data_IF_600724560618
#
_entry.id   IF_600724560618
#
_cell.length_a   1.000
_cell.length_b   1.000
_cell.length_c   1.000
_cell.angle_alpha   90.00
_cell.angle_beta   90.00
_cell.angle_gamma   90.00
#
_symmetry.space_group_name_H-M   'P 1'
#
loop_
_entity.id
_entity.type
_entity.pdbx_description
1 polymer ?
#
# COMPACT_ATOMS: atom_id res chain seq x y z
N UNK A 1 -11.35 -43.59 32.39
CA UNK A 1 -10.05 -42.98 32.04
C UNK A 1 -10.75 -42.40 30.66
N UNK A 2 -11.03 -40.86 30.91
CA UNK A 2 -11.57 -40.03 29.85
C UNK A 2 -10.78 -39.17 29.15
N UNK A 3 -10.77 -39.14 27.99
CA UNK A 3 -9.66 -38.18 27.22
C UNK A 3 -10.48 -36.67 27.07
N UNK A 4 -9.97 -35.77 27.55
CA UNK A 4 -10.40 -34.54 27.65
C UNK A 4 -10.32 -33.91 26.35
N UNK A 5 -11.75 -33.02 25.98
CA UNK A 5 -11.76 -32.72 24.41
C UNK A 5 -11.11 -31.65 24.16
N UNK A 6 -10.23 -31.45 23.07
CA UNK A 6 -9.87 -30.65 22.13
C UNK A 6 -10.71 -29.51 21.98
N UNK A 7 -9.37 -28.43 22.70
CA UNK A 7 -9.77 -26.94 22.40
C UNK A 7 -9.75 -26.48 21.02
N UNK A 8 -10.76 -26.19 19.95
CA UNK A 8 -10.78 -25.68 18.68
C UNK A 8 -10.55 -24.34 19.37
N UNK A 9 -9.25 -23.82 19.00
CA UNK A 9 -8.74 -22.25 18.77
C UNK A 9 -9.60 -21.69 18.03
N UNK A 10 -10.37 -20.79 18.79
CA UNK A 10 -11.22 -19.52 17.54
C UNK A 10 -10.41 -18.41 17.26
N UNK A 11 -10.30 -18.65 15.91
CA UNK A 11 -9.47 -17.69 14.95
C UNK A 11 -9.89 -16.17 15.69
N UNK A 12 -10.90 -15.78 15.94
CA UNK A 12 -12.15 -14.55 16.30
C UNK A 12 -11.28 -13.75 17.27
N UNK A 13 -10.41 -14.22 17.82
CA UNK A 13 -9.85 -13.56 19.03
C UNK A 13 -9.59 -11.35 18.50
N UNK A 14 -8.66 -11.66 17.02
CA UNK A 14 -8.08 -10.38 17.03
C UNK A 14 -9.29 -9.18 16.29
N UNK A 15 -9.90 -10.17 15.39
CA UNK A 15 -11.55 -9.47 14.88
C UNK A 15 -12.18 -8.19 16.12
N UNK A 16 -12.27 -8.89 17.02
CA UNK A 16 -13.03 -8.05 18.07
C UNK A 16 -12.09 -7.01 19.10
N UNK A 17 -11.16 -6.82 18.81
CA UNK A 17 -10.36 -5.67 19.82
C UNK A 17 -10.79 -4.40 18.82
N UNK A 18 -10.85 -4.74 18.00
CA UNK A 18 -11.10 -3.12 16.77
C UNK A 18 -12.41 -2.78 16.84
N UNK A 19 -13.44 -3.47 17.60
CA UNK A 19 -14.78 -3.26 17.51
C UNK A 19 -15.53 -2.80 18.77
N UNK A 20 -14.22 -2.24 19.47
CA UNK A 20 -14.65 -1.76 20.76
C UNK A 20 -14.54 -0.30 21.00
N UNK A 21 -13.21 0.28 20.36
CA UNK A 21 -13.03 1.70 20.82
C UNK A 21 -14.35 2.67 20.49
N UNK A 22 -15.03 3.24 20.96
CA UNK A 22 -16.55 4.49 20.91
C UNK A 22 -15.57 5.12 20.52
N UNK A 23 -16.18 6.18 19.37
CA UNK A 23 -15.35 7.33 19.66
C UNK A 23 -15.79 8.64 20.86
N UNK A 24 -14.34 9.04 21.30
CA UNK A 24 -14.53 10.05 22.34
C UNK A 24 -14.79 11.38 21.84
N UNK A 25 -16.11 11.56 21.70
CA UNK A 25 -16.34 13.03 21.19
C UNK A 25 -15.48 13.92 21.30
N UNK A 26 -14.67 14.96 19.91
CA UNK A 26 -14.15 15.82 20.05
C UNK A 26 -12.33 15.13 20.01
N UNK A 27 -12.07 14.48 19.82
CA UNK A 27 -10.40 14.24 19.10
C UNK A 27 -10.54 13.99 17.84
N UNK A 28 -9.66 15.43 17.46
CA UNK A 28 -9.47 15.34 15.87
C UNK A 28 -8.75 14.23 15.46
N UNK A 29 -8.66 13.64 14.53
CA UNK A 29 -7.98 12.13 14.02
C UNK A 29 -7.13 12.45 12.71
N UNK A 30 -6.07 12.91 12.79
CA UNK A 30 -5.38 12.94 11.39
C UNK A 30 -4.30 11.54 11.78
N UNK A 31 -4.90 11.20 10.46
CA UNK A 31 -3.06 10.09 10.28
C UNK A 31 -2.72 10.48 8.92
N UNK A 32 -1.04 9.72 9.05
CA UNK A 32 -0.44 9.99 8.23
C UNK A 32 0.34 8.91 7.38
N UNK A 33 0.20 8.61 6.01
CA UNK A 33 0.43 7.19 5.57
C UNK A 33 1.58 7.94 4.22
N UNK A 34 2.93 7.08 4.52
CA UNK A 34 3.66 7.49 2.77
C UNK A 34 3.30 6.47 1.83
N UNK A 35 3.44 7.22 0.76
CA UNK A 35 3.38 6.76 -0.20
C UNK A 35 4.29 6.60 -1.25
N UNK A 36 3.99 6.55 -2.77
CA UNK A 36 5.04 7.02 -3.79
C UNK A 36 3.99 6.73 -4.93
N UNK A 37 4.46 7.93 -6.11
CA UNK A 37 3.66 7.69 -7.37
C UNK A 37 4.79 7.92 -8.67
N UNK A 38 4.36 7.56 -9.74
CA UNK A 38 5.79 7.49 -10.57
C UNK A 38 5.19 8.78 -11.84
N UNK A 39 6.35 9.45 -12.31
CA UNK A 39 6.14 10.46 -13.30
C UNK A 39 7.11 9.85 -14.20
N UNK A 40 7.16 9.15 -15.29
CA UNK A 40 7.74 9.00 -16.43
C UNK A 40 8.49 7.30 -16.20
N UNK A 41 9.92 7.73 -15.53
CA UNK A 41 11.11 6.68 -14.86
C UNK A 41 11.11 6.84 -13.47
N UNK A 42 11.00 7.99 -13.20
CA UNK A 42 11.35 8.04 -11.86
C UNK A 42 9.85 8.26 -10.61
N UNK A 43 10.07 8.37 -9.61
CA UNK A 43 9.36 8.40 -8.68
C UNK A 43 8.78 9.43 -7.24
N UNK A 44 8.46 10.09 -6.80
CA UNK A 44 8.10 10.79 -5.47
C UNK A 44 7.64 10.04 -4.34
N UNK A 45 7.57 11.28 -3.30
CA UNK A 45 7.46 10.49 -2.18
C UNK A 45 5.90 11.15 -1.48
N UNK A 46 4.66 10.64 -1.63
CA UNK A 46 3.28 11.38 -1.46
C UNK A 46 3.17 10.95 0.15
N UNK A 47 2.40 11.81 0.81
CA UNK A 47 2.35 11.91 1.90
C UNK A 47 0.60 11.69 2.12
N UNK A 48 -0.27 11.06 2.47
CA UNK A 48 -1.47 10.70 2.48
C UNK A 48 -1.92 10.93 4.05
N UNK A 49 -2.65 12.37 4.02
CA UNK A 49 -3.11 12.59 5.03
C UNK A 49 -4.99 12.49 5.13
N UNK A 50 -5.01 11.81 6.25
CA UNK A 50 -6.66 11.59 6.23
C UNK A 50 -7.17 11.88 7.64
N UNK A 51 -7.78 12.93 7.47
CA UNK A 51 -8.63 13.99 8.57
C UNK A 51 -9.97 13.70 8.70
N UNK A 52 -10.71 12.90 9.88
CA UNK A 52 -12.06 12.62 10.34
C UNK A 52 -12.06 13.59 11.17
N UNK A 53 -13.33 14.20 11.02
CA UNK A 53 -14.13 15.38 11.69
C UNK A 53 -15.74 15.11 11.95
N UNK A 54 -15.79 15.55 13.14
CA UNK A 54 -17.78 15.01 13.67
C UNK A 54 -18.72 16.10 12.33
N UNK A 55 -19.32 15.34 11.63
CA UNK A 55 -20.20 16.23 11.08
C UNK A 55 -20.75 15.39 10.01
N UNK A 56 -22.02 15.99 9.27
CA UNK A 56 -22.39 15.05 7.89
C UNK A 56 -21.58 14.61 7.46
N UNK A 57 -21.90 13.32 6.85
CA UNK A 57 -20.92 12.18 6.14
C UNK A 57 -20.78 13.07 4.95
N UNK A 58 -19.67 13.08 4.58
CA UNK A 58 -18.47 13.65 3.30
C UNK A 58 -17.30 12.99 2.92
N UNK A 59 -17.12 13.03 1.97
CA UNK A 59 -15.79 12.54 1.58
C UNK A 59 -14.79 13.37 0.69
N UNK A 60 -13.94 13.84 0.65
CA UNK A 60 -13.57 14.70 -0.11
C UNK A 60 -11.83 14.70 -0.39
N UNK A 61 -11.35 14.70 -1.64
CA UNK A 61 -9.92 14.08 -1.68
C UNK A 61 -9.50 15.00 -2.64
N UNK A 62 -8.29 16.25 -1.98
CA UNK A 62 -7.56 17.34 -2.47
C UNK A 62 -6.22 16.85 -3.00
N UNK A 63 -5.14 17.42 -3.36
CA UNK A 63 -4.20 17.38 -3.63
C UNK A 63 -4.02 17.02 -5.37
N UNK A 64 -4.17 17.19 -5.78
CA UNK A 64 -4.51 17.33 -7.57
C UNK A 64 -4.92 15.84 -7.54
N UNK A 65 -5.59 14.68 -7.21
CA UNK A 65 -6.02 13.63 -7.72
C UNK A 65 -6.15 13.77 -9.34
N UNK A 66 -6.15 12.85 -10.28
CA UNK A 66 -6.75 12.46 -11.46
C UNK A 66 -7.69 11.45 -11.06
N UNK A 67 -8.24 10.99 -11.99
CA UNK A 67 -9.97 9.95 -12.15
C UNK A 67 -9.81 8.55 -11.31
N UNK A 68 -8.97 7.99 -11.49
CA UNK A 68 -8.49 7.27 -10.71
C UNK A 68 -8.34 6.98 -9.53
N UNK A 69 -7.83 7.97 -8.67
CA UNK A 69 -7.52 8.05 -7.26
C UNK A 69 -8.90 9.02 -6.91
N UNK A 70 -9.72 9.49 -7.43
CA UNK A 70 -11.10 10.09 -6.92
C UNK A 70 -12.00 8.66 -7.26
N UNK A 71 -12.20 7.85 -7.76
CA UNK A 71 -12.98 6.54 -7.69
C UNK A 71 -12.36 5.51 -6.74
N UNK A 72 -11.12 6.04 -5.90
CA UNK A 72 -10.45 5.01 -5.21
C UNK A 72 -11.61 4.91 -3.91
N UNK A 73 -12.79 5.84 -3.53
CA UNK A 73 -13.00 6.41 -3.17
C UNK A 73 -14.44 5.29 -2.39
N UNK A 74 -14.70 4.43 -4.22
CA UNK A 74 -15.85 3.62 -3.76
C UNK A 74 -14.97 2.02 -3.44
N UNK A 75 -14.24 2.03 -3.77
CA UNK A 75 -12.57 0.54 -4.46
C UNK A 75 -12.61 0.59 -2.27
N UNK A 76 -12.31 1.64 -1.47
CA UNK A 76 -11.72 1.78 -0.78
C UNK A 76 -12.60 1.62 0.56
N UNK A 77 -13.55 1.81 0.52
CA UNK A 77 -14.89 1.57 1.34
C UNK A 77 -15.62 0.58 1.04
N UNK A 78 -15.46 -0.60 0.00
CA UNK A 78 -16.10 -1.73 -0.18
C UNK A 78 -14.90 -2.26 0.11
N UNK A 79 -13.49 -2.45 0.13
CA UNK A 79 -12.62 -3.24 0.69
C UNK A 79 -12.78 -3.30 2.34
N UNK A 80 -12.56 -2.01 2.63
CA UNK A 80 -12.94 -2.14 4.28
C UNK A 80 -13.92 -2.66 4.76
N UNK A 81 -15.19 -2.58 4.52
CA UNK A 81 -16.08 -3.40 4.90
C UNK A 81 -16.34 -4.55 4.83
N UNK A 82 -15.70 -5.45 3.35
CA UNK A 82 -15.69 -6.34 3.36
C UNK A 82 -14.80 -7.53 3.91
N UNK A 83 -13.52 -6.60 4.05
CA UNK A 83 -12.44 -6.89 5.28
C UNK A 83 -13.21 -6.84 6.71
N UNK A 84 -14.28 -6.55 7.23
CA UNK A 84 -14.75 -6.78 8.42
C UNK A 84 -14.74 -6.05 9.18
N UNK A 85 -14.46 -4.40 8.83
CA UNK A 85 -13.74 -3.09 9.34
C UNK A 85 -14.83 -2.23 9.33
N UNK A 86 -15.48 -1.27 10.05
CA UNK A 86 -16.03 -0.01 9.73
C UNK A 86 -15.85 1.22 9.23
N UNK A 87 -16.32 1.30 8.17
CA UNK A 87 -15.88 2.68 7.36
C UNK A 87 -16.62 3.96 8.17
N UNK A 88 -15.90 4.73 8.50
CA UNK A 88 -16.28 6.10 9.00
C UNK A 88 -17.52 6.60 8.44
N UNK A 89 -18.60 7.22 9.41
CA UNK A 89 -19.97 7.90 8.53
C UNK A 89 -19.26 8.87 9.19
N UNK A 90 -18.32 9.70 8.82
CA UNK A 90 -18.00 11.08 9.24
C UNK A 90 -17.59 11.89 8.10
N UNK A 91 -17.32 13.42 8.46
CA UNK A 91 -16.60 14.41 7.56
C UNK A 91 -15.12 13.67 7.31
N UNK A 92 -14.82 13.24 6.18
CA UNK A 92 -13.41 12.49 5.46
C UNK A 92 -12.80 13.38 4.50
N UNK A 93 -11.84 13.94 4.98
CA UNK A 93 -10.98 15.26 3.91
C UNK A 93 -9.56 13.72 4.00
N UNK A 94 -9.00 13.28 2.66
CA UNK A 94 -7.82 12.62 1.95
C UNK A 94 -7.07 13.79 1.57
N UNK A 95 -5.58 13.90 2.24
CA UNK A 95 -4.73 14.76 1.43
C UNK A 95 -3.56 14.31 0.60
N UNK A 96 -3.44 14.46 -0.46
CA UNK A 96 -2.47 13.53 -1.09
C UNK A 96 -1.41 15.33 -1.37
N UNK A 97 -0.23 15.02 -0.58
CA UNK A 97 1.17 16.16 -0.35
C UNK A 97 1.73 15.21 -0.95
N UNK A 98 2.72 16.41 -2.77
CA UNK A 98 2.57 17.85 -2.47
C UNK A 98 1.78 17.86 -3.34
N UNK A 99 0.45 19.00 -3.01
CA UNK A 99 -0.47 19.63 -3.69
C UNK A 99 -0.42 19.99 -5.41
N UNK A 100 1.09 20.17 -5.62
CA UNK A 100 1.37 20.81 -6.85
C UNK A 100 1.53 19.88 -7.92
N UNK A 101 1.76 18.39 -7.82
CA UNK A 101 1.99 17.36 -8.51
C UNK A 101 0.91 16.70 -8.88
N UNK A 102 0.13 16.38 -10.02
CA UNK A 102 -0.71 15.23 -10.18
C UNK A 102 -0.66 14.15 -9.83
N UNK A 103 -1.25 13.56 -9.35
CA UNK A 103 -1.56 12.07 -8.72
C UNK A 103 -2.37 10.98 -9.09
N UNK A 104 -1.74 9.74 -10.46
CA UNK A 104 -2.37 9.46 -11.21
C UNK A 104 -2.07 7.97 -10.10
N UNK A 105 -3.19 6.51 -11.00
CA UNK A 105 -2.64 5.55 -10.50
C UNK A 105 -3.61 5.23 -9.31
N UNK A 106 -3.96 3.56 -9.86
CA UNK A 106 -4.70 2.98 -8.45
C UNK A 106 -3.95 2.77 -6.94
N UNK A 107 -2.59 2.67 -7.21
CA UNK A 107 -1.72 2.99 -6.02
C UNK A 107 -1.75 3.32 -4.78
N UNK A 108 -2.83 4.02 -4.34
CA UNK A 108 -3.11 5.10 -3.40
C UNK A 108 -4.28 4.21 -2.69
N UNK A 109 -5.17 2.89 -3.07
CA UNK A 109 -6.25 2.53 -2.39
C UNK A 109 -5.68 2.23 -0.77
N UNK A 110 -4.88 1.37 -1.10
CA UNK A 110 -4.11 0.84 0.20
C UNK A 110 -3.95 2.08 1.39
N UNK A 111 -2.87 3.23 1.03
CA UNK A 111 -2.67 3.81 1.67
C UNK A 111 -3.47 4.21 2.39
N UNK A 112 -4.78 4.94 1.40
CA UNK A 112 -5.69 5.44 2.21
C UNK A 112 -6.61 4.65 3.06
N UNK A 113 -6.90 3.20 2.63
CA UNK A 113 -7.60 2.64 3.16
C UNK A 113 -6.86 2.16 5.03
N UNK A 114 -5.64 2.09 4.57
CA UNK A 114 -4.66 2.56 5.91
C UNK A 114 -4.74 3.62 6.62
N UNK A 115 -4.66 4.30 6.35
CA UNK A 115 -4.99 6.06 7.06
C UNK A 115 -5.94 6.14 7.79
N UNK A 116 -7.58 5.67 6.80
CA UNK A 116 -8.84 5.70 7.92
C UNK A 116 -9.08 4.92 8.63
N UNK A 117 -8.27 3.37 8.79
CA UNK A 117 -8.14 3.09 9.97
C UNK A 117 -7.56 3.23 11.34
N UNK A 118 -6.20 3.70 10.66
CA UNK A 118 -5.33 4.39 11.31
C UNK A 118 -5.80 5.39 12.25
N UNK A 119 -6.62 6.61 11.56
CA UNK A 119 -7.21 7.40 12.10
C UNK A 119 -8.52 7.38 12.67
N UNK A 120 -8.99 5.75 12.56
CA UNK A 120 -10.31 5.36 13.42
C UNK A 120 -9.62 4.39 14.56
N UNK A 121 -8.89 4.13 14.70
CA UNK A 121 -8.15 3.29 15.46
C UNK A 121 -7.14 2.99 15.80
N UNK A 122 -6.81 2.76 17.11
CA UNK A 122 -5.26 2.73 18.06
C UNK A 122 -4.26 2.16 17.12
N UNK A 123 -3.85 2.41 16.22
CA UNK A 123 -2.39 1.64 15.29
C UNK A 123 -1.75 2.71 15.89
N UNK A 124 -0.33 2.01 15.78
CA UNK A 124 0.78 2.95 16.48
C UNK A 124 1.43 3.88 15.40
N UNK A 125 0.96 5.45 14.92
CA UNK A 125 1.19 6.25 14.62
C UNK A 125 3.48 6.19 13.88
N UNK A 126 3.81 6.08 14.76
CA UNK A 126 5.09 5.92 15.00
C UNK A 126 5.54 4.54 14.08
N UNK A 127 5.02 3.45 13.69
CA UNK A 127 5.69 2.86 12.99
C UNK A 127 5.18 3.07 11.58
N UNK A 128 3.87 3.59 11.98
CA UNK A 128 3.12 3.56 10.44
C UNK A 128 4.30 4.45 9.03
N UNK A 129 5.04 5.95 10.02
CA UNK A 129 5.45 6.62 9.57
C UNK A 129 6.77 5.94 8.79
N UNK A 130 7.09 4.84 9.39
CA UNK A 130 8.82 4.12 9.00
C UNK A 130 8.35 3.32 7.64
N UNK A 131 7.48 3.08 7.02
CA UNK A 131 6.87 2.61 5.91
C UNK A 131 6.21 3.11 4.62
N UNK A 132 6.59 2.96 3.52
CA UNK A 132 6.07 3.52 2.31
C UNK A 132 5.40 2.40 1.72
N UNK A 133 3.90 2.72 1.86
CA UNK A 133 3.14 1.59 2.02
C UNK A 133 2.44 1.84 -0.02
N UNK A 134 2.18 1.21 -0.82
CA UNK A 134 1.57 1.06 -2.06
C UNK A 134 0.66 -0.55 -2.57
N UNK A 135 -0.25 0.11 -2.89
CA UNK A 135 -1.59 -0.99 -3.51
C UNK A 135 -2.45 -0.83 -3.93
N UNK A 136 -3.32 -1.18 -4.85
CA UNK A 136 -4.65 -1.13 -5.46
C UNK A 136 -5.29 -1.70 -4.45
N UNK A 137 -6.78 -1.74 -4.53
CA UNK A 137 -7.42 -2.79 -3.51
C UNK A 137 -8.56 -2.95 -4.43
N UNK A 138 -8.78 -4.33 -4.19
CA UNK A 138 -10.66 -4.83 -4.90
C UNK A 138 -11.38 -4.36 -3.72
N UNK A 139 -12.62 -4.71 -4.30
CA UNK A 139 -13.71 -4.71 -3.67
C UNK A 139 -13.49 -5.54 -2.05
N UNK A 140 -13.01 -6.80 -2.39
CA UNK A 140 -13.01 -7.81 -1.03
C UNK A 140 -12.08 -7.49 -0.69
N UNK A 141 -11.36 -6.31 -0.36
CA UNK A 141 -9.92 -6.40 0.75
C UNK A 141 -8.83 -6.43 0.18
N UNK A 142 -8.26 -7.77 -1.34
CA UNK A 142 -7.35 -7.87 -1.70
C UNK A 142 -6.41 -6.87 -2.30
N UNK A 143 -5.14 -7.28 -2.18
CA UNK A 143 -4.34 -5.80 -2.62
C UNK A 143 -3.73 -6.52 -3.88
N UNK A 144 -4.21 -5.73 -4.88
CA UNK A 144 -3.62 -5.93 -6.06
C UNK A 144 -2.46 -5.10 -6.73
N UNK A 145 -1.67 -5.62 -7.79
CA UNK A 145 -0.12 -4.91 -8.43
C UNK A 145 -0.52 -3.94 -8.80
N UNK A 146 0.75 -3.16 -8.76
CA UNK A 146 0.92 -1.94 -9.18
C UNK A 146 1.90 -1.49 -10.11
N UNK A 147 1.59 -0.52 -11.02
CA UNK A 147 2.94 -0.27 -11.75
C UNK A 147 4.24 0.55 -11.50
N UNK A 148 5.63 0.20 -11.49
CA UNK A 148 6.54 0.78 -10.96
C UNK A 148 6.66 0.87 -9.62
N UNK A 149 7.33 -0.38 -9.39
CA UNK A 149 7.19 -0.74 -7.62
C UNK A 149 8.91 -0.50 -7.46
N UNK A 150 9.78 -0.92 -8.54
CA UNK A 150 10.75 -0.81 -8.67
C UNK A 150 11.50 0.90 -8.23
N UNK A 151 11.09 2.01 -9.44
CA UNK A 151 11.39 3.29 -9.22
C UNK A 151 10.58 3.88 -7.57
N UNK A 152 9.78 3.07 -7.42
CA UNK A 152 8.57 3.84 -6.07
C UNK A 152 9.75 3.20 -5.08
N UNK A 153 10.29 2.33 -4.80
CA UNK A 153 11.42 1.78 -3.78
C UNK A 153 12.65 2.22 -4.03
N UNK A 154 13.09 2.65 -4.84
CA UNK A 154 14.51 3.29 -5.17
C UNK A 154 14.34 4.68 -4.48
N UNK A 155 13.06 5.21 -5.11
CA UNK A 155 12.90 6.64 -4.11
C UNK A 155 12.23 6.92 -2.91
N UNK A 156 11.93 5.40 -2.38
CA UNK A 156 11.96 5.68 -0.56
C UNK A 156 13.03 5.12 -0.53
N UNK A 157 13.79 4.33 -0.79
CA UNK A 157 15.51 4.24 -0.48
C UNK A 157 16.36 5.83 -0.36
N UNK A 158 15.89 6.22 -1.39
CA UNK A 158 16.69 7.83 -1.69
C UNK A 158 16.07 8.46 -0.78
N UNK A 159 15.00 8.73 0.09
CA UNK A 159 14.32 9.79 0.69
C UNK A 159 15.16 8.77 2.33
N UNK A 160 15.48 7.84 2.92
CA UNK A 160 15.62 7.27 3.98
C UNK A 160 14.84 6.62 4.20
N UNK A 161 14.15 6.13 3.69
CA UNK A 161 13.15 5.14 4.06
C UNK A 161 13.74 3.77 3.85
N UNK A 162 13.51 2.77 5.31
CA UNK A 162 14.46 1.51 5.01
C UNK A 162 13.45 0.33 4.79
N UNK A 163 12.06 0.53 4.36
CA UNK A 163 10.59 -0.58 4.81
C UNK A 163 9.85 -0.15 4.00
N UNK A 164 9.09 -1.00 2.85
CA UNK A 164 8.40 -0.84 1.65
C UNK A 164 7.27 -2.04 2.27
N UNK A 165 5.71 -1.27 2.23
CA UNK A 165 4.78 -2.55 1.89
C UNK A 165 3.81 -2.25 0.50
N UNK A 166 4.38 -3.57 -0.14
CA UNK A 166 3.84 -3.75 -1.92
C UNK A 166 2.98 -4.95 -1.63
N UNK A 167 2.46 -4.67 -2.60
CA UNK A 167 1.94 -6.25 -3.64
C UNK A 167 2.11 -7.50 -3.71
N UNK A 168 1.97 -8.18 -3.00
CA UNK A 168 3.12 -9.57 -3.13
C UNK A 168 3.35 -9.53 -4.34
N UNK A 169 2.81 -9.58 -5.62
CA UNK A 169 3.16 -9.63 -6.63
C UNK A 169 4.12 -8.80 -7.34
N UNK A 170 4.46 -7.76 -6.87
CA UNK A 170 5.30 -6.31 -7.01
C UNK A 170 6.55 -6.82 -6.27
N UNK A 171 6.55 -7.97 -4.96
CA UNK A 171 7.67 -7.61 -4.19
C UNK A 171 8.81 -8.08 -4.67
N UNK A 172 9.26 -8.89 -5.42
CA UNK A 172 10.50 -9.64 -6.32
C UNK A 172 10.99 -8.43 -6.86
N UNK A 173 10.20 -7.93 -7.31
CA UNK A 173 10.70 -6.49 -8.65
C UNK A 173 11.21 -5.29 -7.80
N UNK A 174 10.43 -4.92 -6.50
CA UNK A 174 10.50 -3.63 -5.69
C UNK A 174 12.04 -4.19 -4.72
N UNK A 175 12.35 -5.23 -4.67
CA UNK A 175 13.42 -6.29 -3.47
C UNK A 175 14.58 -6.15 -4.24
N UNK A 176 14.36 -5.61 -5.58
CA UNK A 176 15.89 -5.44 -6.40
C UNK A 176 16.83 -4.43 -5.98
N UNK A 177 15.88 -3.39 -4.96
CA UNK A 177 16.58 -2.28 -4.40
C UNK A 177 17.21 -2.37 -3.56
N UNK A 178 18.43 -2.24 -2.98
CA UNK A 178 19.49 -2.49 -1.69
C UNK A 178 18.90 -1.37 -0.96
N UNK A 179 19.15 -2.36 0.33
CA UNK A 179 19.09 -1.89 1.65
C UNK A 179 17.60 -1.23 2.18
N UNK A 180 16.51 -1.76 1.55
CA UNK A 180 15.12 -1.74 1.77
C UNK A 180 14.70 -2.85 2.08
N UNK A 181 13.89 -2.80 3.21
CA UNK A 181 13.05 -4.16 3.32
C UNK A 181 10.91 -4.34 2.77
N UNK A 182 11.61 -5.59 2.16
CA UNK A 182 10.25 -5.36 1.30
C UNK A 182 9.29 -6.22 1.92
N UNK A 183 8.14 -5.85 2.21
CA UNK A 183 7.12 -6.88 3.15
C UNK A 183 6.01 -6.84 1.90
N UNK A 184 5.52 -7.89 1.72
CA UNK A 184 4.41 -8.31 0.71
C UNK A 184 3.33 -8.59 1.25
N UNK A 185 2.22 -7.76 0.64
CA UNK A 185 0.65 -7.81 1.19
C UNK A 185 -0.30 -8.82 0.16
N UNK A 186 -1.04 -9.34 0.96
CA UNK A 186 -1.93 -10.05 -0.05
C UNK A 186 -3.39 -9.42 -0.17
N UNK A 187 -3.53 -8.74 1.32
CA UNK A 187 -5.12 -8.38 1.81
C UNK A 187 -4.77 -7.40 2.66
N UNK A 188 -5.52 -6.10 2.81
CA UNK A 188 -6.16 -4.69 3.80
C UNK A 188 -5.50 -6.00 5.44
N UNK A 189 -6.28 -7.07 5.46
CA UNK A 189 -6.34 -7.22 7.13
C UNK A 189 -4.92 -7.57 7.12
N UNK A 190 -4.15 -8.21 6.21
CA UNK A 190 -2.46 -8.65 6.82
C UNK A 190 -1.79 -7.19 7.04
N UNK A 191 -1.94 -6.32 6.58
CA UNK A 191 -1.70 -5.05 6.81
C UNK A 191 -1.69 -4.42 7.97
N UNK A 192 -3.33 -4.12 8.17
CA UNK A 192 -3.44 -4.31 9.53
C UNK A 192 -2.99 -4.20 10.60
N UNK A 193 -3.18 -5.88 10.88
CA UNK A 193 -2.36 -6.76 11.86
C UNK A 193 -1.16 -6.70 11.83
N UNK A 194 -0.15 -6.71 10.99
CA UNK A 194 1.40 -5.87 11.24
C UNK A 194 1.32 -4.60 12.07
N UNK A 195 0.71 -4.10 12.08
CA UNK A 195 0.55 -2.77 12.51
C UNK A 195 -0.11 -3.01 14.61
N UNK A 196 -0.85 -3.87 14.18
CA UNK A 196 -1.58 -4.23 15.76
C UNK A 196 -1.18 -5.66 16.16
N UNK A 197 -0.29 -5.58 16.32
CA UNK A 197 0.69 -6.92 17.47
C UNK A 197 0.27 -8.13 16.59
N UNK A 198 -0.28 -8.27 15.91
CA UNK A 198 -0.34 -9.59 15.03
C UNK A 198 0.75 -10.12 14.47
N UNK A 199 0.48 -11.32 13.40
CA UNK A 199 1.05 -11.93 13.15
C UNK A 199 2.22 -10.98 11.72
N UNK A 200 3.43 -10.60 11.97
CA UNK A 200 3.86 -9.72 11.59
C UNK A 200 4.46 -10.06 9.94
N UNK A 201 4.09 -9.31 8.83
CA UNK A 201 4.18 -9.50 7.45
C UNK A 201 5.95 -10.15 7.85
N UNK A 202 5.91 -10.69 6.84
CA UNK A 202 7.79 -11.37 6.32
C UNK A 202 8.33 -10.80 5.36
N UNK A 203 9.11 -9.95 5.57
CA UNK A 203 10.43 -9.09 4.80
C UNK A 203 10.61 -10.10 3.54
N UNK A 204 10.84 -9.76 1.87
CA UNK A 204 11.42 -10.77 1.00
C UNK A 204 12.62 -11.00 1.41
N UNK A 205 13.55 -12.13 1.75
CA UNK A 205 14.69 -12.45 1.37
C UNK A 205 15.22 -12.34 0.07
N UNK A 206 15.75 -11.39 -0.78
CA UNK A 206 15.83 -11.89 -2.60
C UNK A 206 17.49 -11.98 -2.41
N UNK A 207 17.56 -13.08 -2.97
CA UNK A 207 19.06 -13.61 -3.53
C UNK A 207 19.48 -13.10 -4.84
N UNK A 208 20.14 -11.67 -5.25
CA UNK A 208 19.85 -10.80 -6.07
C UNK A 208 20.70 -11.76 -7.79
N UNK A 209 21.89 -12.64 -6.73
CA UNK A 209 23.14 -13.18 -7.74
C UNK A 209 22.31 -13.97 -8.43
N UNK A 210 21.19 -14.81 -7.89
CA UNK A 210 20.23 -15.50 -8.76
C UNK A 210 18.91 -15.23 -9.55
N UNK A 211 18.96 -13.62 -9.17
CA UNK A 211 17.91 -12.94 -10.26
C UNK A 211 18.32 -12.39 -11.48
N UNK A 212 19.72 -12.06 -10.89
CA UNK A 212 20.55 -11.96 -12.55
C UNK A 212 21.51 -12.83 -13.73
N UNK A 213 21.18 -14.33 -12.38
CA UNK A 213 22.14 -15.19 -13.67
C UNK A 213 21.10 -15.83 -14.13
N UNK A 214 19.64 -16.26 -13.87
CA UNK A 214 18.88 -16.38 -14.59
C UNK A 214 18.08 -16.20 -15.66
N UNK A 215 18.88 -15.15 -16.01
CA UNK A 215 18.15 -14.36 -17.53
C UNK A 215 18.08 -15.48 -18.26
N UNK A 216 16.61 -15.40 -18.92
CA UNK A 216 16.10 -16.80 -19.84
C UNK A 216 16.90 -16.11 -20.81
N UNK A 217 17.55 -16.74 -22.07
CA UNK A 217 18.03 -16.39 -23.47
C UNK A 217 17.41 -15.74 -23.83
N UNK A 218 17.73 -13.67 -24.12
CA UNK A 218 16.93 -13.37 -25.22
C UNK A 218 16.75 -13.94 -26.12
N UNK A 219 15.52 -13.97 -26.36
CA UNK A 219 14.86 -14.66 -27.58
C UNK A 219 14.87 -13.38 -28.70
N UNK A 220 15.20 -11.94 -28.51
CA UNK A 220 14.76 -11.20 -29.39
C UNK A 220 16.45 -10.18 -29.49
N UNK A 221 17.03 -10.17 -30.84
CA UNK A 221 17.74 -9.47 -31.54
C UNK A 221 17.76 -8.40 -32.06
N UNK A 222 18.28 -6.86 -32.09
CA UNK A 222 18.40 -6.33 -33.19
C UNK A 222 18.37 -6.50 -34.43
N UNK A 223 19.17 -7.64 -34.76
CA UNK A 223 18.85 -8.47 -36.20
C UNK A 223 17.69 -9.11 -36.55
N UNK A 224 16.88 -9.42 -35.35
CA UNK A 224 15.30 -9.82 -35.76
C UNK A 224 14.38 -8.54 -36.32
N UNK A 225 14.63 -7.66 -36.14
CA UNK A 225 14.13 -5.87 -36.39
C UNK A 225 14.40 -5.69 -37.92
N UNK A 226 13.41 -5.80 -38.80
CA UNK A 226 14.11 -5.35 -40.50
C UNK A 226 14.18 -4.02 -40.49
N UNK A 227 14.78 -3.00 -40.88
CA UNK A 227 15.31 -2.10 -41.30
C UNK A 227 15.10 -1.20 -39.98
N UNK A 228 14.40 -0.28 -40.00
CA UNK A 228 14.90 0.64 -38.60
C UNK A 228 16.48 1.28 -38.21
N UNK A 229 17.23 1.60 -39.02
CA UNK A 229 18.97 1.36 -38.67
C UNK A 229 19.29 2.94 -37.98
N UNK A 230 18.33 3.62 -38.10
CA UNK A 230 18.00 5.16 -36.74
C UNK A 230 18.08 4.79 -36.07
N UNK A 231 17.14 3.79 -35.28
CA UNK A 231 16.42 3.40 -34.26
C UNK A 231 17.28 2.72 -33.73
N UNK A 232 17.77 1.80 -34.36
CA UNK A 232 19.04 0.53 -33.64
C UNK A 232 20.31 1.40 -33.48
N UNK A 233 20.56 2.12 -34.09
CA UNK A 233 22.12 3.07 -33.90
C UNK A 233 21.61 4.04 -32.57
N UNK A 234 20.57 4.46 -32.87
CA UNK A 234 20.05 5.29 -31.20
C UNK A 234 19.96 4.51 -29.88
N UNK A 235 19.64 3.67 -29.61
CA UNK A 235 19.65 2.63 -28.76
C UNK A 235 21.26 1.67 -28.64
N UNK A 236 21.89 1.60 -29.15
CA UNK A 236 23.03 1.18 -29.37
C UNK A 236 24.13 2.26 -28.40
#
# INVERSE_FOLDING_TARGET
>A
MGNPPSAHKDDSGAKWLFAKVGFAQGVKLLARILCSAVIGIDAYIVEVEVDIASGLPAYTTVGLPETAVKESRERVKSAIQNSGYRFPDDRITVNLAPAHIKKDGTGFDLPIAVGLLAATHSLDHNELGRYLILGELSLDGRVKPVAGSLPMALAARQAGYDSIIVPHANAREAAVVDGICVYPAETLSQVLEHFAEGPALKAVETDRETLFRNRPPSLSNFSDVVGQEHAKRALE
#
